data_IF_490658971101
#
_entry.id   IF_490658971101
#
_cell.length_a   1.000
_cell.length_b   1.000
_cell.length_c   1.000
_cell.angle_alpha   90.00
_cell.angle_beta   90.00
_cell.angle_gamma   90.00
#
_symmetry.space_group_name_H-M   'P 1'
#
loop_
_entity.id
_entity.type
_entity.pdbx_description
1 polymer ?
#
# COMPACT_ATOMS: atom_id res chain seq x y z
N UNK A 1 19.69 -11.04 8.65
CA UNK A 1 19.77 -9.55 8.32
C UNK A 1 20.59 -8.67 8.51
N UNK A 2 21.66 -9.12 10.29
CA UNK A 2 22.01 -8.48 10.91
C UNK A 2 21.69 -7.00 11.80
N UNK A 3 20.29 -6.94 11.82
CA UNK A 3 19.44 -6.14 12.16
C UNK A 3 18.08 -6.52 11.96
N UNK A 4 17.35 -5.99 13.15
CA UNK A 4 15.76 -6.67 13.04
C UNK A 4 14.77 -5.63 13.40
N UNK A 5 13.63 -5.52 13.03
CA UNK A 5 12.38 -4.72 13.02
C UNK A 5 11.10 -5.17 13.16
N UNK A 6 10.75 -4.07 13.52
CA UNK A 6 8.75 -4.83 13.58
C UNK A 6 7.87 -3.64 12.63
N UNK A 7 6.63 -3.54 12.96
CA UNK A 7 5.82 -3.25 12.16
C UNK A 7 4.74 -2.07 12.70
N UNK A 8 4.69 -0.93 12.39
CA UNK A 8 3.44 -0.77 12.87
C UNK A 8 2.65 -0.03 11.69
N UNK A 9 1.16 0.10 11.90
CA UNK A 9 0.00 -0.10 10.99
C UNK A 9 -0.76 1.47 10.88
N UNK A 10 -0.70 1.77 9.84
CA UNK A 10 -1.40 2.89 9.61
C UNK A 10 -3.08 2.26 8.56
N UNK A 11 -3.92 3.00 9.30
CA UNK A 11 -5.30 2.66 8.67
C UNK A 11 -5.63 3.38 7.13
N UNK A 12 -6.21 2.13 6.52
CA UNK A 12 -6.99 3.23 5.30
C UNK A 12 -8.19 2.99 5.66
N UNK A 13 -8.85 4.17 5.24
CA UNK A 13 -10.76 4.24 5.60
C UNK A 13 -11.51 3.83 3.95
N UNK A 14 -12.40 3.21 4.37
CA UNK A 14 -13.60 3.32 3.23
C UNK A 14 -14.18 4.89 3.99
N UNK A 15 -14.50 5.74 3.64
CA UNK A 15 -14.81 7.25 3.68
C UNK A 15 -16.57 7.37 3.27
N UNK A 16 -17.18 6.49 2.27
CA UNK A 16 -18.07 6.16 2.26
C UNK A 16 -18.96 5.08 3.07
N UNK A 17 -18.35 4.09 3.11
CA UNK A 17 -18.73 2.95 4.46
C UNK A 17 -18.68 3.26 5.70
N UNK A 18 -17.80 4.26 5.96
CA UNK A 18 -17.68 4.87 7.53
C UNK A 18 -17.36 3.70 8.17
N UNK A 19 -15.91 2.83 7.61
CA UNK A 19 -15.16 2.18 8.27
C UNK A 19 -14.03 1.94 7.53
N UNK A 20 -13.00 1.23 8.56
CA UNK A 20 -11.45 0.92 8.03
C UNK A 20 -11.74 -0.38 7.00
N UNK A 21 -10.87 0.13 6.03
CA UNK A 21 -11.06 -0.39 4.76
C UNK A 21 -10.02 -1.99 5.07
N UNK A 22 -8.54 -0.92 5.43
CA UNK A 22 -7.28 -1.61 5.92
C UNK A 22 -6.45 -0.89 6.41
N UNK A 23 -5.16 -1.64 7.08
CA UNK A 23 -3.99 -1.60 7.64
C UNK A 23 -2.70 -1.59 6.51
N UNK A 24 -1.64 -0.50 6.69
CA UNK A 24 -0.55 -0.59 5.96
C UNK A 24 -0.02 -0.83 6.65
N UNK A 25 0.83 -1.61 6.74
CA UNK A 25 2.50 -2.60 7.67
C UNK A 25 3.18 -1.90 6.60
N UNK A 26 3.88 -0.76 8.08
CA UNK A 26 5.38 -0.11 7.55
C UNK A 26 6.16 -0.79 8.81
N UNK A 27 7.43 -0.41 7.99
CA UNK A 27 8.45 -0.98 8.75
C UNK A 27 9.24 -0.10 9.89
N UNK A 28 9.39 -0.42 11.10
CA UNK A 28 10.36 0.44 12.04
C UNK A 28 10.59 -0.68 12.80
N UNK A 29 11.96 -0.20 13.44
CA UNK A 29 13.10 -0.57 14.07
C UNK A 29 12.28 -0.98 15.67
N UNK A 30 12.98 -1.53 16.43
CA UNK A 30 12.30 -2.49 17.79
C UNK A 30 11.58 -1.43 18.80
N UNK A 31 12.52 -0.15 19.06
CA UNK A 31 11.96 0.99 19.47
C UNK A 31 10.76 1.97 18.83
N UNK A 32 10.19 1.41 17.34
CA UNK A 32 9.49 2.63 17.64
C UNK A 32 10.42 3.29 16.14
N UNK A 33 11.90 3.60 15.93
CA UNK A 33 12.71 4.09 14.94
C UNK A 33 12.32 4.54 13.14
N UNK A 34 12.28 5.05 12.99
CA UNK A 34 11.68 5.77 11.35
C UNK A 34 11.85 4.01 10.39
N UNK A 35 10.68 3.83 9.37
CA UNK A 35 11.25 3.13 8.45
C UNK A 35 12.32 3.57 7.54
N UNK A 36 12.75 4.91 7.47
CA UNK A 36 14.49 5.15 7.23
C UNK A 36 15.49 4.45 7.88
N UNK A 37 15.23 4.09 9.48
CA UNK A 37 16.13 3.66 9.97
C UNK A 37 16.53 2.21 9.46
N UNK A 38 15.51 1.22 9.58
CA UNK A 38 15.75 -0.02 8.60
C UNK A 38 16.03 -0.25 7.80
N UNK A 39 15.17 0.94 6.51
CA UNK A 39 15.50 0.74 5.03
C UNK A 39 17.14 1.01 4.68
N UNK A 40 17.39 2.18 5.45
CA UNK A 40 18.94 2.60 5.13
C UNK A 40 19.89 1.51 5.36
N UNK A 41 20.07 0.39 6.33
CA UNK A 41 20.48 -1.06 6.12
C UNK A 41 20.47 -2.15 5.63
N UNK A 42 19.37 -2.00 4.47
CA UNK A 42 18.79 -2.68 3.18
C UNK A 42 19.80 -2.75 2.14
N UNK A 43 20.65 -3.71 1.71
CA UNK A 43 21.29 -3.42 0.44
C UNK A 43 21.27 -4.94 -0.26
N UNK A 44 22.04 -4.95 -1.51
CA UNK A 44 21.94 -5.77 -2.30
C UNK A 44 21.67 -7.08 -1.66
N UNK A 45 22.97 -7.46 -0.95
CA UNK A 45 23.44 -8.80 -0.25
C UNK A 45 21.67 -9.31 0.63
N UNK A 46 21.14 -8.27 0.88
CA UNK A 46 19.96 -8.76 2.08
C UNK A 46 18.57 -8.09 1.66
N UNK A 47 18.43 -7.79 0.46
CA UNK A 47 17.48 -7.58 0.44
C UNK A 47 16.41 -8.01 -0.09
N UNK A 48 16.32 -9.52 -1.18
CA UNK A 48 15.34 -10.79 -1.04
C UNK A 48 15.21 -10.57 0.61
N UNK A 49 16.08 -11.01 1.91
CA UNK A 49 15.54 -11.27 2.82
C UNK A 49 14.66 -10.79 3.43
N UNK A 50 15.48 -9.45 3.71
CA UNK A 50 14.02 -8.33 3.89
C UNK A 50 12.91 -8.50 3.74
N UNK A 51 12.68 -8.28 2.41
CA UNK A 51 11.47 -8.50 1.32
C UNK A 51 10.29 -9.34 2.05
N UNK A 52 11.56 -10.46 2.20
CA UNK A 52 10.33 -12.50 2.64
C UNK A 52 10.03 -12.01 4.16
N UNK A 53 11.12 -11.33 5.18
CA UNK A 53 11.17 -10.91 6.87
C UNK A 53 9.68 -9.75 6.63
N UNK A 54 9.79 -9.03 5.66
CA UNK A 54 8.58 -8.29 5.78
C UNK A 54 7.29 -8.68 5.88
N UNK A 55 7.04 -9.34 4.71
CA UNK A 55 5.65 -10.15 4.54
C UNK A 55 5.22 -11.05 5.66
N UNK A 56 6.14 -12.30 6.37
CA UNK A 56 6.28 -12.67 7.72
C UNK A 56 5.65 -11.84 8.55
N UNK A 57 6.36 -11.00 9.14
CA UNK A 57 6.25 -10.10 10.17
C UNK A 57 4.70 -9.63 10.55
N UNK A 58 4.86 -8.77 8.45
CA UNK A 58 3.46 -7.91 8.76
C UNK A 58 2.37 -9.08 9.14
N UNK A 59 2.54 -10.10 8.57
CA UNK A 59 1.34 -11.27 8.68
C UNK A 59 1.18 -11.79 9.82
N UNK A 60 2.19 -12.05 10.91
CA UNK A 60 2.41 -12.12 12.21
C UNK A 60 1.66 -11.34 13.42
N UNK A 61 1.75 -10.27 13.12
CA UNK A 61 1.30 -9.08 13.69
C UNK A 61 0.36 -8.64 13.67
N UNK A 62 -0.53 -8.88 11.96
CA UNK A 62 -1.47 -8.61 12.06
C UNK A 62 -2.26 -9.77 12.51
N UNK A 63 -2.30 -11.02 12.64
CA UNK A 63 -2.75 -12.08 13.18
C UNK A 63 -2.79 -11.67 14.66
N UNK A 64 -1.84 -11.44 15.45
CA UNK A 64 -1.70 -11.25 16.85
C UNK A 64 -2.67 -10.33 17.08
N UNK A 65 -2.72 -9.48 16.25
CA UNK A 65 -3.82 -8.07 16.73
C UNK A 65 -4.75 -8.32 15.81
N UNK A 66 -5.33 -9.50 15.72
CA UNK A 66 -6.69 -9.80 15.11
C UNK A 66 -7.47 -8.65 14.07
N UNK A 67 -6.42 -8.68 13.33
CA UNK A 67 -6.84 -8.34 12.08
C UNK A 67 -7.92 -8.59 11.19
N UNK A 68 -9.17 -8.31 11.46
CA UNK A 68 -9.97 -8.72 10.03
C UNK A 68 -10.16 -7.73 9.15
N UNK A 69 -9.67 -6.52 8.66
CA UNK A 69 -9.70 -6.15 7.31
C UNK A 69 -8.31 -6.42 6.43
N UNK A 70 -8.27 -5.63 5.29
CA UNK A 70 -7.19 -5.52 4.74
C UNK A 70 -6.10 -5.52 5.33
N UNK A 71 -5.08 -6.21 4.66
CA UNK A 71 -3.37 -5.88 5.26
C UNK A 71 -2.81 -5.76 3.92
N UNK A 72 -2.41 -4.58 3.95
CA UNK A 72 -1.55 -3.80 3.15
C UNK A 72 -0.01 -4.00 3.60
N UNK A 73 1.11 -4.66 2.14
CA UNK A 73 2.18 -5.31 2.25
C UNK A 73 3.41 -4.67 1.28
N UNK A 74 3.91 -3.61 1.26
CA UNK A 74 4.73 -3.04 0.93
C UNK A 74 5.85 -4.38 0.09
N UNK A 75 6.16 -4.55 -1.32
CA UNK A 75 7.30 -5.90 -1.55
C UNK A 75 7.88 -4.83 -2.40
N UNK A 76 9.11 -5.62 -3.30
CA UNK A 76 9.99 -5.15 -3.77
C UNK A 76 10.13 -5.49 -5.14
N UNK A 77 9.68 -5.21 -6.46
CA UNK A 77 9.33 -6.53 -7.68
C UNK A 77 11.11 -6.62 -8.10
N UNK A 78 11.83 -6.06 -8.03
CA UNK A 78 13.44 -6.12 -8.10
C UNK A 78 13.77 -7.54 -7.11
N UNK A 79 13.25 -7.44 -5.78
CA UNK A 79 13.50 -8.73 -5.17
C UNK A 79 12.89 -10.28 -5.21
N UNK A 80 11.80 -10.05 -6.55
CA UNK A 80 10.81 -11.06 -6.45
C UNK A 80 11.42 -11.62 -7.81
N UNK A 81 12.62 -13.08 -7.94
CA UNK A 81 13.08 -13.11 -9.36
C UNK A 81 12.28 -14.18 -10.08
N UNK A 82 11.52 -15.21 -9.24
CA UNK A 82 10.46 -15.86 -9.51
C UNK A 82 9.20 -16.09 -8.39
N UNK A 83 7.96 -15.56 -9.00
CA UNK A 83 6.96 -15.41 -8.94
C UNK A 83 6.33 -16.53 -8.18
N UNK A 84 5.98 -17.82 -8.42
CA UNK A 84 5.75 -19.31 -7.65
C UNK A 84 6.89 -19.12 -6.50
N UNK A 85 8.29 -18.95 -6.56
CA UNK A 85 8.79 -19.54 -5.46
C UNK A 85 8.83 -18.47 -3.95
N UNK A 86 8.80 -17.28 -4.65
CA UNK A 86 8.90 -15.82 -3.65
C UNK A 86 8.16 -15.74 -2.68
N UNK A 87 6.90 -16.27 -3.43
CA UNK A 87 5.43 -16.17 -2.88
C UNK A 87 5.17 -17.00 -1.82
N UNK A 88 5.99 -18.57 -1.76
CA UNK A 88 5.56 -19.38 -1.04
C UNK A 88 5.81 -19.39 0.67
N UNK A 89 6.72 -18.28 0.93
CA UNK A 89 7.45 -18.09 2.16
C UNK A 89 5.58 -17.25 2.72
N UNK A 90 5.21 -16.21 2.17
CA UNK A 90 3.81 -15.99 2.49
C UNK A 90 3.22 -16.32 2.29
N UNK A 91 2.62 -17.62 1.55
CA UNK A 91 1.36 -18.26 2.07
C UNK A 91 1.71 -19.87 3.21
N UNK A 92 3.05 -19.71 3.30
CA UNK A 92 3.23 -20.69 4.48
C UNK A 92 2.83 -20.07 6.02
N UNK A 93 3.40 -18.53 5.97
CA UNK A 93 2.98 -17.57 6.79
C UNK A 93 1.59 -17.60 7.23
N UNK A 94 0.35 -17.25 6.15
CA UNK A 94 -0.79 -16.91 6.46
C UNK A 94 -1.31 -18.18 6.29
N UNK A 95 -0.69 -19.51 6.01
CA UNK A 95 -1.59 -20.84 6.95
C UNK A 95 -1.16 -20.68 8.27
N UNK A 96 0.19 -20.19 8.18
CA UNK A 96 0.55 -20.90 10.22
C UNK A 96 -0.20 -20.20 10.90
N UNK A 97 -0.17 -18.66 10.78
CA UNK A 97 -0.73 -17.72 11.41
C UNK A 97 -2.41 -17.82 11.27
N UNK A 98 -2.97 -18.49 10.29
CA UNK A 98 -4.50 -18.42 9.98
C UNK A 98 -5.23 -17.36 9.61
N UNK A 99 -4.04 -16.38 8.65
CA UNK A 99 -4.34 -14.98 7.86
C UNK A 99 -5.08 -15.02 6.52
N UNK A 100 -6.14 -14.86 6.07
CA UNK A 100 -7.09 -15.53 4.77
C UNK A 100 -6.06 -14.24 3.84
N UNK A 101 -6.05 -15.10 2.57
CA UNK A 101 -5.10 -14.82 1.47
C UNK A 101 -5.58 -13.31 0.72
N UNK A 102 -6.99 -13.67 0.78
CA UNK A 102 -7.84 -12.71 -0.25
C UNK A 102 -7.93 -11.06 0.59
N UNK A 103 -7.72 -11.07 1.95
CA UNK A 103 -7.42 -10.17 2.63
C UNK A 103 -6.20 -9.43 2.62
N UNK A 104 -4.70 -10.05 2.04
CA UNK A 104 -3.56 -9.78 1.90
C UNK A 104 -3.82 -8.80 0.92
N UNK A 105 -3.32 -7.43 0.63
CA UNK A 105 -2.83 -6.74 -0.39
C UNK A 105 -1.41 -6.28 -0.54
N UNK A 106 -0.53 -6.71 -1.77
CA UNK A 106 0.50 -6.07 -2.19
C UNK A 106 0.69 -4.91 -3.30
N UNK A 107 1.88 -3.86 -2.13
CA UNK A 107 1.61 -3.07 -2.71
C UNK A 107 3.46 -2.67 -3.50
N UNK A 108 3.31 -1.83 -4.42
CA UNK A 108 4.75 -1.44 -5.07
C UNK A 108 4.82 -0.21 -5.52
N UNK A 109 5.73 0.75 -5.25
CA UNK A 109 6.31 2.03 -6.17
C UNK A 109 6.11 2.37 -7.03
N UNK A 110 5.77 3.19 -8.18
CA UNK A 110 5.59 3.33 -9.24
C UNK A 110 7.68 3.88 -9.38
N UNK A 111 8.34 4.52 -8.68
CA UNK A 111 9.94 4.99 -8.43
C UNK A 111 10.49 3.65 -8.25
N UNK A 112 10.27 2.38 -7.85
CA UNK A 112 11.19 1.62 -8.11
C UNK A 112 11.56 1.66 -9.46
N UNK A 113 13.00 1.39 -9.83
CA UNK A 113 13.71 1.47 -11.21
C UNK A 113 12.73 0.28 -11.81
N UNK A 114 12.19 -0.39 -12.14
CA UNK A 114 11.75 -1.28 -12.90
C UNK A 114 12.14 -1.58 -14.23
N UNK A 115 13.04 -2.23 -13.94
CA UNK A 115 14.20 -3.12 -15.20
C UNK A 115 13.43 -3.83 -16.67
N UNK A 116 12.45 -4.62 -16.16
CA UNK A 116 11.77 -5.37 -16.91
C UNK A 116 10.30 -5.24 -16.41
N UNK A 117 9.52 -4.09 -17.50
CA UNK A 117 8.16 -4.22 -17.19
C UNK A 117 7.04 -5.75 -17.27
N UNK A 118 7.72 -6.56 -18.02
CA UNK A 118 6.87 -7.61 -18.56
C UNK A 118 7.31 -9.06 -16.87
N UNK A 119 8.57 -8.52 -16.45
CA UNK A 119 8.80 -9.46 -14.63
C UNK A 119 7.61 -9.25 -13.99
N UNK A 120 7.61 -7.75 -13.85
CA UNK A 120 6.80 -7.37 -12.98
C UNK A 120 5.22 -7.57 -13.21
N UNK A 121 4.91 -7.55 -14.25
CA UNK A 121 3.55 -7.76 -14.92
C UNK A 121 3.23 -9.46 -14.49
N UNK A 122 4.49 -10.23 -14.85
CA UNK A 122 4.27 -11.94 -14.37
C UNK A 122 4.35 -11.92 -12.67
N UNK A 123 4.57 -10.68 -12.22
CA UNK A 123 4.40 -10.81 -10.76
C UNK A 123 3.26 -10.81 -10.42
N UNK A 124 2.29 -9.66 -10.84
CA UNK A 124 0.99 -8.48 -10.89
C UNK A 124 0.07 -9.79 -10.81
N UNK A 125 0.23 -10.42 -11.98
CA UNK A 125 -0.75 -11.18 -12.88
C UNK A 125 -1.05 -12.70 -11.82
N UNK A 126 0.47 -13.27 -11.23
CA UNK A 126 0.72 -14.08 -10.93
C UNK A 126 -0.20 -14.00 -9.67
N UNK A 127 0.34 -12.95 -8.56
CA UNK A 127 -0.30 -12.65 -7.21
C UNK A 127 -1.82 -12.71 -7.38
N UNK A 128 -2.59 -12.13 -8.15
CA UNK A 128 -3.76 -11.71 -8.42
C UNK A 128 -4.50 -13.51 -8.86
N UNK A 129 -4.30 -14.34 -9.21
CA UNK A 129 -4.52 -15.49 -10.05
C UNK A 129 -4.65 -16.18 -8.27
N UNK A 130 -3.42 -16.10 -7.15
CA UNK A 130 -3.40 -16.66 -5.89
C UNK A 130 -4.46 -15.96 -4.85
N UNK A 131 -5.14 -15.11 -5.30
CA UNK A 131 -6.92 -14.37 -4.83
C UNK A 131 -5.57 -13.15 -3.81
N UNK A 132 -4.40 -12.76 -3.96
CA UNK A 132 -3.90 -11.41 -3.64
C UNK A 132 -4.87 -10.28 -4.19
N UNK A 133 -4.38 -9.35 -3.56
CA UNK A 133 -4.79 -7.83 -3.81
C UNK A 133 -3.77 -7.07 -4.27
N UNK A 134 -3.70 -6.50 -5.72
CA UNK A 134 -2.27 -5.66 -5.91
C UNK A 134 -2.66 -3.84 -5.94
N UNK A 135 -1.39 -3.38 -5.55
CA UNK A 135 -1.93 -2.23 -6.13
C UNK A 135 -0.50 -1.46 -6.31
N UNK A 136 -0.70 -0.53 -7.11
CA UNK A 136 0.46 0.66 -7.08
C UNK A 136 0.42 1.52 -6.66
N UNK A 137 1.54 1.66 -5.93
CA UNK A 137 1.79 2.72 -4.45
C UNK A 137 2.52 4.23 -5.12
N UNK A 138 2.68 5.24 -4.45
CA UNK A 138 3.14 6.97 -4.79
C UNK A 138 3.00 7.30 -6.51
N UNK A 139 1.68 6.81 -6.85
CA UNK A 139 1.28 7.02 -8.41
C UNK A 139 1.18 8.76 -8.54
N UNK A 140 1.98 9.13 -9.11
CA UNK A 140 2.16 10.63 -9.24
C UNK A 140 3.70 11.31 -8.97
N UNK A 141 4.20 10.70 -8.26
CA UNK A 141 5.42 11.38 -7.34
C UNK A 141 6.63 10.87 -8.40
N UNK A 142 6.72 9.63 -9.37
CA UNK A 142 7.24 9.67 -10.22
C UNK A 142 6.77 9.79 -11.90
N UNK A 143 7.99 9.00 -12.62
CA UNK A 143 8.10 9.18 -13.83
C UNK A 143 7.42 8.14 -14.73
N UNK A 144 6.82 6.99 -14.05
CA UNK A 144 6.43 5.76 -14.84
C UNK A 144 5.07 5.07 -14.61
N UNK A 145 4.34 5.92 -13.62
CA UNK A 145 2.81 5.45 -13.73
C UNK A 145 1.67 5.17 -14.55
N UNK A 146 1.65 6.13 -15.82
CA UNK A 146 1.02 5.86 -16.72
C UNK A 146 1.39 4.81 -17.64
N UNK A 147 3.03 4.57 -18.06
CA UNK A 147 3.72 3.73 -18.28
C UNK A 147 3.14 2.46 -17.75
N UNK A 148 3.29 2.41 -16.56
CA UNK A 148 2.76 0.95 -15.66
C UNK A 148 1.34 0.39 -15.91
N UNK A 149 0.11 1.84 -16.02
CA UNK A 149 -0.38 1.25 -16.08
C UNK A 149 -1.21 0.88 -17.47
N UNK A 150 -0.41 1.43 -18.81
CA UNK A 150 -0.55 1.17 -19.94
C UNK A 150 -0.49 -0.33 -20.34
N UNK A 151 0.60 -0.89 -19.54
CA UNK A 151 1.60 -2.29 -19.99
C UNK A 151 0.42 -3.26 -18.84
N UNK A 152 0.20 -3.11 -17.63
CA UNK A 152 -0.76 -4.09 -16.57
C UNK A 152 -1.68 -3.41 -15.65
N UNK A 153 -2.74 -3.55 -15.12
CA UNK A 153 -3.66 -3.20 -14.41
C UNK A 153 -3.54 -3.80 -12.92
N UNK A 154 -3.34 -2.96 -11.85
CA UNK A 154 -3.32 -3.56 -10.50
C UNK A 154 -5.01 -3.07 -10.15
N UNK A 155 -5.44 -3.67 -8.99
CA UNK A 155 -6.58 -4.07 -8.11
C UNK A 155 -6.69 -2.48 -7.61
N UNK A 156 -5.95 -1.69 -7.02
CA UNK A 156 -5.80 -0.31 -6.58
C UNK A 156 -4.60 0.48 -7.06
N UNK A 157 -4.47 1.77 -6.94
CA UNK A 157 -3.97 2.16 -7.37
C UNK A 157 -4.04 3.61 -6.40
N UNK A 158 -2.70 4.41 -5.67
CA UNK A 158 -2.61 4.79 -4.53
C UNK A 158 -2.16 6.61 -5.11
N UNK A 159 -2.74 7.20 -4.83
CA UNK A 159 -2.38 8.61 -5.70
C UNK A 159 -1.37 9.51 -4.57
N UNK A 160 -0.32 9.62 -4.74
CA UNK A 160 0.62 10.49 -3.80
C UNK A 160 0.33 11.40 -3.54
N UNK A 161 0.46 12.02 -2.03
CA UNK A 161 0.61 12.94 -1.21
C UNK A 161 0.76 14.37 -1.70
N UNK A 162 1.88 14.03 -2.58
CA UNK A 162 2.29 15.37 -3.60
C UNK A 162 1.20 16.36 -4.45
N UNK A 163 -0.05 14.81 -5.05
CA UNK A 163 -0.78 15.45 -5.85
C UNK A 163 -2.06 15.89 -4.79
N UNK A 164 -2.39 15.25 -3.16
CA UNK A 164 -2.98 15.50 -2.37
C UNK A 164 -2.90 16.94 -1.63
N UNK A 165 -1.69 16.92 -1.32
CA UNK A 165 -1.70 18.22 -0.02
C UNK A 165 -2.27 19.37 -1.15
N UNK A 166 -3.27 19.83 -0.39
CA UNK A 166 -3.90 21.31 -0.40
C UNK A 166 -4.71 20.98 -1.48
N UNK A 167 -5.47 20.13 -2.22
CA UNK A 167 -6.04 19.49 -2.96
C UNK A 167 -7.31 20.33 -3.31
N UNK A 168 -8.20 20.66 -2.18
CA UNK A 168 -9.05 21.92 -1.44
C UNK A 168 -9.11 23.05 -2.66
N UNK A 169 -7.87 23.35 -2.35
CA UNK A 169 -8.13 25.03 -3.23
C UNK A 169 -6.63 25.05 -4.69
N UNK A 170 -6.05 24.06 -4.33
CA UNK A 170 -5.55 23.81 -5.76
C UNK A 170 -6.00 23.54 -7.18
N UNK A 171 -6.38 24.29 -8.19
CA UNK A 171 -7.58 24.13 -9.23
C UNK A 171 -6.43 22.84 -10.49
N UNK A 172 -5.04 22.94 -9.92
CA UNK A 172 -4.21 22.25 -11.22
C UNK A 172 -4.59 21.17 -10.74
N UNK A 173 -4.33 20.66 -9.43
CA UNK A 173 -4.16 19.26 -8.76
C UNK A 173 -6.07 18.54 -8.73
N UNK A 174 -6.48 19.62 -8.62
CA UNK A 174 -8.33 19.31 -8.72
C UNK A 174 -8.43 18.65 -10.40
N UNK A 175 -7.92 19.50 -10.75
CA UNK A 175 -8.12 18.79 -12.51
C UNK A 175 -7.47 17.64 -12.98
N UNK A 176 -5.55 17.18 -12.59
CA UNK A 176 -5.09 16.70 -12.52
C UNK A 176 -6.06 14.93 -11.75
N UNK A 177 -6.12 15.41 -10.65
CA UNK A 177 -7.09 14.14 -10.01
C UNK A 177 -8.11 13.52 -10.36
N UNK A 178 -8.97 14.66 -10.56
CA UNK A 178 -10.06 14.26 -11.52
C UNK A 178 -9.86 13.52 -12.48
N UNK A 179 -8.98 13.68 -13.69
CA UNK A 179 -8.67 12.89 -14.90
C UNK A 179 -8.01 11.32 -14.35
N UNK A 180 -7.33 11.61 -13.30
CA UNK A 180 -6.57 10.23 -12.91
C UNK A 180 -7.71 9.34 -12.46
N UNK A 181 -8.70 10.11 -11.96
CA UNK A 181 -10.11 9.20 -11.08
C UNK A 181 -11.01 8.64 -12.59
N UNK A 182 -10.96 9.57 -13.73
CA UNK A 182 -12.05 8.87 -14.79
C UNK A 182 -11.39 7.82 -14.81
N UNK A 183 -9.55 8.27 -15.53
CA UNK A 183 -8.79 6.78 -16.00
C UNK A 183 -9.29 5.48 -15.09
N UNK A 184 -8.90 5.66 -14.02
CA UNK A 184 -8.99 4.29 -13.05
C UNK A 184 -9.93 3.86 -13.19
N UNK A 185 -11.36 4.21 -13.27
CA UNK A 185 -12.70 3.90 -13.63
C UNK A 185 -13.30 2.98 -15.10
N UNK A 186 -12.84 3.94 -15.68
CA UNK A 186 -12.42 3.33 -17.37
C UNK A 186 -11.93 1.80 -17.03
N UNK A 187 -10.52 1.72 -16.65
CA UNK A 187 -10.06 0.66 -16.08
C UNK A 187 -10.26 -0.85 -15.01
N UNK A 188 -11.54 -0.01 -14.60
CA UNK A 188 -11.67 -0.90 -13.43
C UNK A 188 -10.63 -0.87 -12.18
N UNK A 189 -10.14 0.38 -11.75
CA UNK A 189 -8.86 0.20 -11.00
C UNK A 189 -9.89 0.91 -9.84
N UNK A 190 -9.84 0.85 -8.41
CA UNK A 190 -10.14 1.72 -7.57
C UNK A 190 -9.23 2.45 -7.20
N UNK A 191 -9.53 3.96 -6.90
CA UNK A 191 -8.40 4.76 -6.43
C UNK A 191 -8.43 5.04 -4.83
N UNK A 192 -6.96 5.14 -4.01
CA UNK A 192 -6.91 5.46 -3.21
C UNK A 192 -6.09 6.73 -2.38
N UNK A 193 -6.15 7.29 -2.22
CA UNK A 193 -5.51 8.98 -1.93
C UNK A 193 -4.91 8.72 -0.84
N UNK A 194 -3.26 9.12 -0.55
CA UNK A 194 -2.92 9.10 0.70
C UNK A 194 -2.27 10.42 1.29
N UNK A 195 -1.64 10.57 2.37
CA UNK A 195 -1.21 11.64 2.67
C UNK A 195 -2.50 13.06 3.15
N UNK A 196 -3.70 12.72 3.65
CA UNK A 196 -4.44 13.34 3.77
C UNK A 196 -4.52 13.90 5.20
N UNK A 197 -4.26 15.17 5.41
CA UNK A 197 -4.35 15.87 6.56
C UNK A 197 -5.26 16.71 6.97
N UNK A 198 -6.19 17.67 6.04
CA UNK A 198 -7.32 18.20 6.68
C UNK A 198 -8.46 17.46 6.14
N UNK A 199 -9.70 18.04 6.79
CA UNK A 199 -10.78 17.43 6.89
C UNK A 199 -11.85 17.68 5.07
N UNK A 200 -11.06 19.20 5.01
CA UNK A 200 -11.30 19.99 3.93
C UNK A 200 -10.58 18.92 2.49
N UNK A 201 -9.69 18.81 2.48
CA UNK A 201 -9.37 17.20 1.61
C UNK A 201 -9.70 16.19 1.19
N UNK A 202 -10.07 15.51 2.56
CA UNK A 202 -10.89 14.46 2.88
C UNK A 202 -12.22 14.57 1.71
N UNK A 203 -13.06 15.88 2.19
CA UNK A 203 -14.25 16.17 1.07
C UNK A 203 -14.10 16.48 0.59
N UNK A 204 -13.13 17.11 -0.47
CA UNK A 204 -12.95 17.24 -1.82
C UNK A 204 -12.54 15.96 -1.99
N UNK A 205 -11.69 15.30 -2.08
CA UNK A 205 -11.38 13.74 -2.62
C UNK A 205 -12.75 12.49 -2.68
N UNK A 206 -13.62 12.91 -1.50
CA UNK A 206 -14.94 12.08 -1.90
C UNK A 206 -15.61 12.71 -2.77
N UNK A 207 -16.16 13.98 -3.31
CA UNK A 207 -16.65 14.46 -3.72
C UNK A 207 -16.14 14.25 -5.35
N UNK A 208 -15.35 13.91 -5.33
CA UNK A 208 -14.65 14.03 -6.61
C UNK A 208 -14.26 12.12 -7.26
N UNK A 209 -14.69 11.28 -6.27
CA UNK A 209 -15.49 9.96 -6.35
C UNK A 209 -13.83 9.04 -5.84
N UNK A 210 -13.42 9.05 -4.72
CA UNK A 210 -12.70 8.61 -3.83
C UNK A 210 -13.08 8.17 -3.02
N UNK A 211 -13.32 6.47 -2.56
CA UNK A 211 -13.80 6.32 -1.38
C UNK A 211 -12.65 5.66 -0.34
N UNK A 212 -11.52 5.55 -0.57
CA UNK A 212 -10.09 4.96 -0.04
C UNK A 212 -9.59 6.47 0.47
N UNK A 213 -8.88 6.49 1.55
CA UNK A 213 -8.54 7.53 1.63
C UNK A 213 -7.48 7.14 2.91
N UNK A 214 -6.47 7.37 3.33
CA UNK A 214 -5.28 7.84 4.11
C UNK A 214 -4.52 8.58 4.27
N UNK A 215 -4.11 8.85 5.59
CA UNK A 215 -3.12 9.98 6.19
C UNK A 215 -3.24 10.19 7.96
N UNK A 216 -2.60 10.99 8.15
CA UNK A 216 -2.68 11.50 9.58
C UNK A 216 -4.15 12.26 10.19
N UNK A 217 -5.27 12.64 8.98
CA UNK A 217 -6.24 13.25 9.89
C UNK A 217 -7.08 12.21 10.48
N UNK A 218 -6.94 10.97 9.54
CA UNK A 218 -7.41 9.35 10.26
C UNK A 218 -6.48 9.03 11.22
N UNK A 219 -5.55 8.91 11.28
CA UNK A 219 -4.68 8.26 12.46
C UNK A 219 -3.40 8.49 11.82
N UNK A 220 -2.23 8.39 12.37
CA UNK A 220 -0.79 8.15 12.44
C UNK A 220 -0.74 6.84 12.69
N UNK A 221 0.39 6.41 11.82
CA UNK A 221 0.75 4.49 11.74
C UNK A 221 1.00 4.28 13.90
N UNK A 222 0.49 3.37 14.10
CA UNK A 222 0.72 2.94 15.60
C UNK A 222 1.65 1.78 15.48
N UNK A 223 2.28 2.03 16.32
CA UNK A 223 3.85 0.51 16.88
C UNK A 223 2.94 -0.12 17.07
N UNK A 224 3.19 -1.65 16.55
CA UNK A 224 2.75 -2.69 16.90
C UNK A 224 1.34 -2.70 17.38
N UNK A 225 0.53 -1.90 16.95
CA UNK A 225 -1.09 -1.91 17.13
C UNK A 225 -2.05 -1.56 16.62
N UNK A 226 -3.25 -1.57 16.15
CA UNK A 226 -4.11 -1.18 15.56
C UNK A 226 -4.40 0.22 15.91
N UNK A 227 -4.48 1.32 15.14
CA UNK A 227 -5.23 2.72 15.66
C UNK A 227 -6.74 2.64 15.92
N UNK A 228 -6.96 3.34 16.42
CA UNK A 228 -8.73 3.18 16.26
C UNK A 228 -8.77 4.66 15.35
N UNK A 229 -9.99 4.65 14.77
CA UNK A 229 -10.09 5.74 13.72
C UNK A 229 -11.48 6.35 13.87
N UNK A 230 -11.77 7.59 14.03
CA UNK A 230 -12.63 8.32 14.10
C UNK A 230 -13.22 8.70 12.97
N UNK A 231 -14.36 8.12 12.41
CA UNK A 231 -14.86 8.61 10.82
C UNK A 231 -15.86 9.63 10.94
N UNK A 232 -15.28 11.13 10.98
CA UNK A 232 -16.53 12.17 10.62
C UNK A 232 -17.46 11.62 10.00
N UNK A 233 -18.52 12.15 9.46
CA UNK A 233 -19.49 12.49 8.49
C UNK A 233 -18.52 13.23 7.22
N UNK A 234 -18.83 13.31 5.99
CA UNK A 234 -18.15 13.98 5.25
C UNK A 234 -19.53 15.73 5.57
#
# INVERSE_FOLDING_TARGET
LGFDFTMAFQPIVNFRQRRVFGYEALARGLNNESAYSVISQVNQDNLYLFDQLCRIKAIALAAKLELNSILSINFLPNAVYKPQRCIRTTLAAAEEYNFPINKIMFEFTEGEKIQDSEHVRGIVEYYREQGFITAIDDFGEGYSGLGLLANFQTTIVKLDMGLIRGIDTDTVRQSIVRHCVNMFRELNIEPLAEGIETREEANWLFAAGIDLLQGYFFARPGFECLPTVSIVSP
#
